data_IF_394959258265
#
_entry.id   IF_394959258265
#
_cell.length_a   1.000
_cell.length_b   1.000
_cell.length_c   1.000
_cell.angle_alpha   90.00
_cell.angle_beta   90.00
_cell.angle_gamma   90.00
#
_symmetry.space_group_name_H-M   'P 1'
#
loop_
_entity.id
_entity.type
_entity.pdbx_description
1 polymer ?
#
# COMPACT_ATOMS: atom_id res chain seq x y z
N UNK A 1 42.83 -87.55 1.50
CA UNK A 1 44.27 -88.16 1.30
C UNK A 1 45.04 -86.59 1.08
N UNK A 2 46.24 -86.75 1.89
CA UNK A 2 47.87 -86.29 1.66
C UNK A 2 47.66 -84.75 1.79
N UNK A 3 48.17 -84.36 3.23
CA UNK A 3 49.28 -83.06 3.11
C UNK A 3 50.87 -83.66 2.03
N UNK A 4 51.28 -82.37 2.16
CA UNK A 4 52.38 -82.15 3.23
C UNK A 4 52.74 -80.69 3.44
N UNK A 5 52.76 -80.19 3.99
CA UNK A 5 53.96 -79.17 5.35
C UNK A 5 55.59 -79.14 4.29
N UNK A 6 56.06 -78.26 4.36
CA UNK A 6 57.19 -77.84 4.92
C UNK A 6 57.84 -76.32 4.36
N UNK A 7 58.11 -75.42 5.67
CA UNK A 7 59.06 -75.13 6.46
C UNK A 7 59.95 -74.19 6.40
N UNK A 8 59.74 -72.70 7.10
CA UNK A 8 60.89 -72.10 7.85
C UNK A 8 62.11 -71.87 6.74
N UNK A 9 62.39 -70.10 7.08
CA UNK A 9 63.73 -69.87 7.44
C UNK A 9 63.40 -68.48 7.54
N UNK A 10 63.53 -68.26 9.14
CA UNK A 10 64.38 -66.85 10.03
C UNK A 10 65.43 -66.01 9.03
N UNK A 11 64.99 -64.89 8.76
CA UNK A 11 66.78 -64.00 9.31
C UNK A 11 66.28 -62.50 9.58
N UNK A 12 66.07 -62.15 10.67
CA UNK A 12 66.29 -60.45 10.87
C UNK A 12 67.96 -60.06 10.94
N UNK A 13 68.29 -58.95 11.21
CA UNK A 13 67.39 -57.59 10.97
C UNK A 13 68.69 -56.44 9.96
N UNK A 14 67.88 -55.38 9.59
CA UNK A 14 68.35 -53.94 9.78
C UNK A 14 67.54 -52.93 9.79
N UNK A 15 67.94 -52.28 11.05
CA UNK A 15 67.29 -50.79 11.50
C UNK A 15 67.72 -49.90 10.24
N UNK A 16 66.97 -49.56 9.82
CA UNK A 16 66.70 -47.96 8.66
C UNK A 16 66.15 -46.54 9.70
N UNK A 17 66.22 -46.24 10.22
CA UNK A 17 65.90 -44.90 10.84
C UNK A 17 65.20 -43.73 9.69
N UNK A 18 64.05 -44.17 9.65
CA UNK A 18 63.24 -42.75 8.53
C UNK A 18 62.90 -41.40 9.43
N UNK A 19 64.15 -40.84 8.97
CA UNK A 19 63.37 -39.12 9.89
C UNK A 19 62.15 -38.61 9.27
N UNK A 20 61.26 -38.50 10.09
CA UNK A 20 59.91 -37.96 9.35
C UNK A 20 60.30 -36.25 9.68
N UNK A 21 60.60 -35.91 8.32
CA UNK A 21 60.02 -34.30 8.22
C UNK A 21 58.89 -33.38 8.58
N UNK A 22 58.42 -33.26 9.32
CA UNK A 22 56.74 -32.36 9.51
C UNK A 22 56.84 -31.20 8.68
N UNK A 23 56.60 -31.33 7.64
CA UNK A 23 56.55 -29.87 6.63
C UNK A 23 55.58 -29.23 7.21
N UNK A 24 55.26 -28.27 8.50
CA UNK A 24 54.22 -27.56 8.79
C UNK A 24 54.29 -26.64 7.43
N UNK A 25 53.11 -27.12 6.81
CA UNK A 25 52.62 -26.19 6.11
C UNK A 25 51.96 -24.96 6.54
N UNK A 26 52.17 -23.78 6.48
CA UNK A 26 51.32 -22.76 7.33
C UNK A 26 50.55 -21.98 6.71
N UNK A 27 49.41 -22.55 5.94
CA UNK A 27 48.20 -21.96 5.28
C UNK A 27 48.08 -20.62 5.59
N UNK A 28 48.98 -19.77 5.34
CA UNK A 28 48.37 -17.97 5.13
C UNK A 28 46.87 -18.22 4.77
N UNK A 29 45.94 -18.13 5.76
CA UNK A 29 44.71 -17.90 5.36
C UNK A 29 44.73 -16.31 4.43
N UNK A 30 44.89 -16.08 3.20
CA UNK A 30 44.79 -14.96 2.45
C UNK A 30 43.36 -14.43 3.32
N UNK A 31 42.78 -12.99 4.06
CA UNK A 31 41.98 -12.83 4.31
C UNK A 31 40.85 -12.56 3.37
N UNK A 32 39.81 -13.24 3.36
CA UNK A 32 38.50 -13.45 2.70
C UNK A 32 38.45 -11.51 2.78
N UNK A 33 38.22 -10.95 1.29
CA UNK A 33 37.56 -10.23 1.16
C UNK A 33 36.32 -10.36 1.95
N UNK A 34 36.32 -9.25 2.72
CA UNK A 34 34.92 -8.78 3.36
C UNK A 34 34.41 -7.93 2.32
N UNK A 35 32.84 -8.36 2.23
CA UNK A 35 32.01 -7.53 1.39
C UNK A 35 32.14 -8.20 -0.42
N UNK A 36 31.58 -9.76 -0.59
CA UNK A 36 31.55 -10.60 -1.55
C UNK A 36 29.70 -9.84 -1.56
N UNK A 37 29.09 -8.83 -1.55
CA UNK A 37 27.97 -8.63 -1.27
C UNK A 37 26.82 -9.55 -2.46
N UNK A 38 25.68 -9.89 -1.87
CA UNK A 38 25.31 -11.37 -2.73
C UNK A 38 24.25 -10.50 -3.96
N UNK A 39 24.33 -11.49 -5.03
CA UNK A 39 23.74 -10.76 -5.79
C UNK A 39 22.42 -9.98 -5.48
N UNK A 40 21.85 -9.01 -5.62
CA UNK A 40 20.53 -8.21 -5.57
C UNK A 40 19.34 -8.93 -5.77
N UNK A 41 18.60 -9.03 -4.82
CA UNK A 41 17.33 -9.83 -4.25
C UNK A 41 16.14 -8.58 -4.92
N UNK A 42 15.19 -8.65 -5.31
CA UNK A 42 13.75 -8.43 -5.76
C UNK A 42 13.51 -8.19 -4.35
N UNK A 43 12.79 -6.66 -4.12
CA UNK A 43 12.18 -5.92 -3.09
C UNK A 43 10.58 -6.44 -3.59
N UNK A 44 10.39 -6.73 -2.57
CA UNK A 44 8.22 -6.30 -2.56
C UNK A 44 7.58 -4.94 -2.15
N UNK A 45 7.17 -4.58 -3.18
CA UNK A 45 6.18 -3.34 -2.71
C UNK A 45 4.83 -4.11 -2.83
N UNK A 46 4.40 -3.13 -1.62
CA UNK A 46 2.74 -3.76 -2.14
C UNK A 46 1.86 -2.56 -1.37
N UNK A 47 0.47 -2.50 -1.66
CA UNK A 47 -0.55 -1.41 -1.22
C UNK A 47 -1.73 -2.44 -0.80
N UNK A 48 -2.20 -1.89 0.26
CA UNK A 48 -3.55 -2.68 0.61
C UNK A 48 -4.32 -1.61 1.07
N UNK A 49 -5.52 -1.16 0.66
CA UNK A 49 -6.83 -0.72 1.42
C UNK A 49 -7.52 -1.69 2.14
N UNK A 50 -7.07 -1.58 3.72
CA UNK A 50 -7.85 -2.75 4.73
C UNK A 50 -8.48 -2.65 5.31
N UNK A 51 -9.27 -1.59 4.94
CA UNK A 51 -10.63 -0.93 5.74
C UNK A 51 -10.59 -1.26 7.37
N UNK A 52 -9.41 -0.74 8.21
CA UNK A 52 -8.79 -0.85 9.27
C UNK A 52 -9.30 0.10 9.95
N UNK A 53 -10.19 1.65 9.48
CA UNK A 53 -10.78 2.72 10.20
C UNK A 53 -11.75 1.94 11.23
N UNK A 54 -12.98 2.69 11.80
CA UNK A 54 -13.29 2.66 12.85
C UNK A 54 -14.68 3.96 12.90
N UNK A 55 -15.54 3.17 13.49
CA UNK A 55 -16.64 4.42 13.32
C UNK A 55 -16.60 5.87 14.40
N UNK A 56 -15.87 5.20 15.42
CA UNK A 56 -15.50 6.30 16.54
C UNK A 56 -13.85 6.81 17.22
N UNK A 57 -14.04 7.45 17.09
CA UNK A 57 -12.68 8.12 17.53
C UNK A 57 -11.54 7.53 18.29
N UNK A 58 -10.78 6.60 18.08
CA UNK A 58 -9.62 5.90 19.36
C UNK A 58 -10.17 4.53 19.68
N UNK A 59 -11.61 4.00 18.62
CA UNK A 59 -12.00 2.75 18.37
C UNK A 59 -11.00 1.70 17.59
N UNK A 60 -10.47 2.13 16.65
CA UNK A 60 -9.15 1.42 16.31
C UNK A 60 -7.93 0.67 16.90
N UNK A 61 -7.58 2.02 18.03
CA UNK A 61 -6.06 1.62 18.94
C UNK A 61 -7.19 0.41 20.17
N UNK A 62 -8.39 1.09 20.40
CA UNK A 62 -8.81 -0.10 21.31
C UNK A 62 -9.14 -1.45 21.06
N UNK A 63 -9.64 -1.35 19.79
CA UNK A 63 -9.62 -2.75 18.83
C UNK A 63 -8.73 -3.89 18.71
N UNK A 64 -7.28 -2.68 18.50
CA UNK A 64 -5.99 -3.35 17.99
C UNK A 64 -4.97 -4.00 19.07
N UNK A 65 -5.14 -2.85 20.48
CA UNK A 65 -4.60 -3.02 21.60
C UNK A 65 -4.39 -4.64 22.61
N UNK A 66 -5.20 -5.48 21.86
CA UNK A 66 -4.80 -6.68 22.16
C UNK A 66 -5.33 -7.77 20.79
N UNK A 67 -4.47 -8.98 20.95
CA UNK A 67 -5.11 -9.79 19.74
C UNK A 67 -6.17 -10.42 19.55
N UNK A 68 -6.66 -11.03 18.37
CA UNK A 68 -8.18 -11.46 18.39
C UNK A 68 -8.13 -12.61 19.31
N UNK A 69 -9.29 -12.64 19.74
CA UNK A 69 -9.80 -13.62 20.98
C UNK A 69 -10.99 -14.54 20.00
N UNK A 70 -11.15 -15.48 19.72
CA UNK A 70 -12.52 -16.46 19.40
C UNK A 70 -13.42 -16.45 20.41
N UNK A 71 -13.07 -16.29 21.86
CA UNK A 71 -13.80 -17.11 23.35
C UNK A 71 -14.35 -15.33 23.47
N UNK A 72 -13.71 -13.96 22.84
CA UNK A 72 -14.48 -13.07 23.07
C UNK A 72 -15.87 -12.74 22.82
N UNK A 73 -16.63 -12.34 24.20
CA UNK A 73 -18.12 -12.39 24.38
C UNK A 73 -18.72 -11.59 23.82
N UNK A 74 -18.26 -10.16 23.10
CA UNK A 74 -18.44 -8.89 22.66
C UNK A 74 -18.40 -9.13 21.17
N UNK A 75 -19.56 -9.56 20.37
CA UNK A 75 -19.69 -10.08 19.07
C UNK A 75 -19.63 -9.22 17.96
N UNK A 76 -19.72 -7.66 18.13
CA UNK A 76 -19.22 -6.64 17.55
C UNK A 76 -17.26 -6.39 17.56
N UNK A 77 -16.61 -6.76 18.98
CA UNK A 77 -15.72 -6.45 18.78
C UNK A 77 -15.00 -7.81 18.65
N UNK A 78 -15.45 -9.06 18.78
CA UNK A 78 -14.65 -10.15 17.91
C UNK A 78 -15.12 -9.98 16.38
N UNK A 79 -15.92 -9.34 15.73
CA UNK A 79 -16.08 -9.54 14.40
C UNK A 79 -14.95 -8.56 13.87
N UNK A 80 -14.78 -6.95 14.66
CA UNK A 80 -13.58 -6.29 14.03
C UNK A 80 -12.11 -6.54 14.41
N UNK A 81 -11.85 -7.08 15.80
CA UNK A 81 -10.63 -8.04 15.77
C UNK A 81 -10.79 -8.95 14.75
N UNK A 82 -11.20 -9.98 14.39
CA UNK A 82 -10.99 -11.21 13.65
C UNK A 82 -10.85 -10.36 12.01
N UNK A 83 -11.42 -9.23 11.41
CA UNK A 83 -11.45 -8.41 10.68
C UNK A 83 -9.59 -8.24 10.28
N UNK A 84 -9.58 -7.41 11.52
CA UNK A 84 -7.57 -7.01 11.67
C UNK A 84 -6.76 -8.21 11.85
N UNK A 85 -7.27 -9.69 11.83
CA UNK A 85 -6.30 -10.87 12.05
C UNK A 85 -6.68 -11.79 10.55
N UNK A 86 -7.82 -11.11 9.80
CA UNK A 86 -7.42 -11.54 8.40
C UNK A 86 -6.53 -10.51 7.78
N UNK A 87 -6.67 -9.43 7.64
CA UNK A 87 -5.96 -8.63 7.43
C UNK A 87 -4.40 -9.01 6.95
N UNK A 88 -3.69 -9.19 8.68
CA UNK A 88 -2.71 -9.48 8.98
C UNK A 88 -2.37 -10.80 8.20
N UNK A 89 -3.18 -11.66 8.37
CA UNK A 89 -3.37 -12.99 7.37
C UNK A 89 -2.24 -13.36 5.80
N UNK A 90 -3.21 -11.98 5.53
CA UNK A 90 -2.81 -11.49 4.03
C UNK A 90 -1.63 -11.06 3.78
N UNK A 91 -1.28 -10.37 4.97
CA UNK A 91 0.13 -9.74 4.58
C UNK A 91 1.43 -10.59 5.35
N UNK A 92 0.97 -11.60 6.28
CA UNK A 92 1.38 -12.97 6.53
C UNK A 92 1.73 -13.50 5.51
N UNK A 93 1.04 -13.71 4.98
CA UNK A 93 1.38 -14.78 3.37
C UNK A 93 1.58 -13.85 2.43
N UNK A 94 1.61 -12.80 2.27
CA UNK A 94 2.55 -12.22 0.85
C UNK A 94 3.63 -11.74 1.13
N UNK A 95 3.70 -11.31 2.21
CA UNK A 95 5.93 -11.06 2.97
C UNK A 95 5.82 -9.67 2.39
N UNK A 96 5.07 -8.73 1.91
CA UNK A 96 5.76 -7.18 1.51
C UNK A 96 6.67 -6.91 2.11
N UNK A 97 7.60 -6.36 1.72
CA UNK A 97 9.29 -5.72 2.34
C UNK A 97 8.64 -4.00 2.74
N UNK A 98 7.67 -3.64 1.93
CA UNK A 98 7.33 -2.54 2.42
C UNK A 98 6.16 -2.45 1.83
N UNK A 99 5.35 -1.63 2.49
CA UNK A 99 3.89 -1.87 2.71
C UNK A 99 3.08 -1.01 3.40
N UNK A 100 2.17 0.00 1.96
CA UNK A 100 1.22 1.08 2.13
C UNK A 100 -0.25 0.10 3.23
N UNK A 101 -0.38 0.35 3.88
CA UNK A 101 -2.15 0.41 4.42
C UNK A 101 -3.13 1.40 4.49
N UNK A 102 -4.00 1.92 3.51
CA UNK A 102 -5.23 2.76 3.03
C UNK A 102 -6.16 2.63 4.39
N UNK A 103 -6.76 3.15 4.36
CA UNK A 103 -8.23 3.36 5.86
C UNK A 103 -7.78 2.31 6.89
N UNK A 104 -6.40 3.29 7.52
CA UNK A 104 -5.70 3.05 9.00
C UNK A 104 -5.85 4.04 9.51
N UNK A 105 -6.75 4.36 10.27
CA UNK A 105 -6.98 5.62 11.39
C UNK A 105 -5.64 6.08 11.99
N UNK A 106 -5.94 7.63 11.59
CA UNK A 106 -4.94 8.49 11.97
C UNK A 106 -4.91 8.55 13.65
N UNK A 107 -4.01 8.58 14.12
CA UNK A 107 -4.03 8.80 15.73
C UNK A 107 -2.78 9.97 16.00
N UNK A 108 -2.89 10.86 16.82
CA UNK A 108 -1.52 11.27 17.19
C UNK A 108 -0.67 10.91 17.63
N UNK A 109 0.65 11.47 17.02
CA UNK A 109 1.82 10.52 17.71
C UNK A 109 3.56 11.16 16.76
N UNK A 110 4.16 10.82 16.78
CA UNK A 110 5.43 10.47 15.90
C UNK A 110 5.54 9.70 14.56
N UNK A 111 6.00 10.68 13.76
CA UNK A 111 6.04 10.20 12.48
C UNK A 111 6.66 9.04 12.35
N UNK A 112 7.49 8.53 12.68
CA UNK A 112 8.00 7.29 13.27
C UNK A 112 7.22 5.83 13.57
N UNK A 113 6.34 6.12 13.78
CA UNK A 113 5.07 4.97 14.30
C UNK A 113 4.08 5.29 15.61
N UNK A 114 2.99 5.60 15.77
CA UNK A 114 2.12 6.07 16.85
C UNK A 114 1.67 4.84 17.34
N UNK A 115 0.82 4.72 18.54
CA UNK A 115 0.21 3.40 19.06
C UNK A 115 -0.58 2.72 18.34
N UNK A 116 -1.05 3.37 17.72
CA UNK A 116 -1.93 2.33 16.69
C UNK A 116 -1.08 1.77 16.15
N UNK A 117 0.14 1.97 15.13
CA UNK A 117 0.71 1.30 14.30
C UNK A 117 1.37 0.15 15.38
N UNK A 118 1.78 0.87 16.77
CA UNK A 118 1.90 -0.29 17.12
C UNK A 118 1.85 -1.53 17.61
N UNK A 119 0.36 -1.40 18.36
CA UNK A 119 -0.52 -1.98 18.56
C UNK A 119 -1.15 -3.23 17.36
N UNK A 120 -0.91 -2.50 15.96
CA UNK A 120 -1.13 -3.81 14.87
C UNK A 120 0.29 -4.29 14.50
N UNK A 121 1.13 -3.64 14.84
CA UNK A 121 2.70 -4.65 14.77
C UNK A 121 2.55 -5.87 15.55
N UNK A 122 2.16 -5.29 16.96
CA UNK A 122 2.64 -6.36 18.06
C UNK A 122 1.69 -7.86 18.66
N UNK A 123 0.07 -7.09 18.18
CA UNK A 123 -1.00 -8.15 18.12
C UNK A 123 -1.47 -8.80 17.33
N UNK A 124 -0.87 -7.98 15.91
CA UNK A 124 -1.81 -9.00 14.55
C UNK A 124 -0.56 -9.21 13.47
N UNK A 125 0.06 -8.54 13.40
CA UNK A 125 1.45 -8.93 12.82
C UNK A 125 2.69 -9.66 12.99
N UNK A 126 3.09 -9.18 14.30
CA UNK A 126 4.51 -10.14 15.35
C UNK A 126 3.61 -11.29 15.55
N UNK A 127 2.24 -11.70 15.19
CA UNK A 127 1.26 -13.00 16.05
C UNK A 127 1.21 -13.58 15.08
N UNK A 128 1.52 -15.15 14.90
CA UNK A 128 1.30 -15.93 13.78
C UNK A 128 -0.39 -16.06 13.64
N UNK A 129 -1.09 -15.41 12.13
CA UNK A 129 -2.27 -15.25 12.11
C UNK A 129 -2.86 -16.93 11.43
N UNK A 130 -3.40 -17.90 11.51
CA UNK A 130 -3.68 -19.34 11.27
C UNK A 130 -2.55 -20.04 10.92
N UNK A 131 -1.33 -20.33 11.19
CA UNK A 131 -0.14 -20.93 11.28
C UNK A 131 0.91 -20.02 10.49
N UNK A 132 0.27 -18.82 10.27
CA UNK A 132 1.85 -18.15 8.91
C UNK A 132 2.52 -17.44 10.04
N UNK A 133 3.72 -17.77 9.24
CA UNK A 133 5.06 -17.05 9.93
C UNK A 133 4.92 -14.99 10.22
N UNK A 134 5.09 -14.90 11.82
CA UNK A 134 4.93 -13.11 11.80
C UNK A 134 5.69 -12.53 10.79
N UNK A 135 5.54 -11.39 10.87
CA UNK A 135 5.89 -10.52 9.94
C UNK A 135 6.22 -9.05 10.71
N UNK A 136 7.73 -8.82 10.66
CA UNK A 136 7.89 -7.63 11.52
C UNK A 136 8.56 -6.70 10.68
N UNK A 137 7.98 -5.09 10.63
CA UNK A 137 8.92 -3.61 10.15
C UNK A 137 9.47 -2.88 11.49
N UNK A 138 10.49 -3.06 11.38
CA UNK A 138 11.18 -2.02 11.99
C UNK A 138 11.22 -0.68 12.03
N UNK A 139 10.73 -0.01 10.71
CA UNK A 139 10.54 1.46 10.21
C UNK A 139 9.06 1.48 10.13
N UNK A 140 8.10 2.80 10.24
CA UNK A 140 7.02 3.05 10.27
C UNK A 140 7.12 4.64 9.91
N UNK A 141 5.92 4.52 8.96
CA UNK A 141 5.85 6.75 8.93
C UNK A 141 4.32 6.66 8.67
N UNK A 142 3.93 7.71 9.28
CA UNK A 142 2.67 7.92 9.35
C UNK A 142 2.83 9.26 9.32
N UNK A 143 1.62 10.32 9.26
CA UNK A 143 1.76 11.73 9.45
C UNK A 143 0.15 12.06 9.03
N UNK A 144 -0.37 13.59 9.55
CA UNK A 144 -1.25 13.86 9.54
C UNK A 144 -2.68 13.57 8.12
N UNK A 145 -3.81 13.24 8.04
CA UNK A 145 -4.48 13.22 7.13
C UNK A 145 -5.86 14.23 7.40
N UNK A 146 -6.35 15.15 6.34
CA UNK A 146 -7.03 15.77 6.07
C UNK A 146 -8.51 15.33 6.18
N UNK A 147 -8.77 13.96 5.98
CA UNK A 147 -10.20 13.32 6.48
C UNK A 147 -10.47 13.99 7.78
N UNK A 148 -11.64 14.26 7.83
CA UNK A 148 -12.88 14.74 9.45
C UNK A 148 -11.98 16.03 9.62
N UNK A 149 -11.32 16.95 9.16
CA UNK A 149 -10.89 18.05 9.65
C UNK A 149 -12.02 18.77 8.75
N UNK A 150 -12.50 19.68 10.33
CA UNK A 150 -13.52 21.16 9.74
C UNK A 150 -13.30 21.84 9.46
N UNK A 151 -13.46 21.88 8.25
CA UNK A 151 -13.36 22.55 7.29
C UNK A 151 -13.89 24.79 8.15
N UNK A 152 -15.07 24.37 8.55
CA UNK A 152 -16.00 25.53 9.02
C UNK A 152 -16.58 26.26 7.64
N UNK A 153 -16.98 25.63 6.67
CA UNK A 153 -17.53 25.94 5.49
C UNK A 153 -18.51 24.91 5.46
N UNK A 154 -19.71 25.52 4.45
CA UNK A 154 -20.76 24.28 3.99
C UNK A 154 -20.18 23.99 2.21
N UNK A 155 -19.50 22.98 2.68
CA UNK A 155 -18.63 22.87 1.41
C UNK A 155 -19.68 21.58 0.52
N UNK A 156 -20.59 21.01 0.67
CA UNK A 156 -21.39 20.17 -0.33
C UNK A 156 -22.54 21.55 -0.46
N UNK A 157 -22.85 22.55 -0.22
CA UNK A 157 -24.00 23.79 -0.56
C UNK A 157 -25.12 23.17 -0.14
N UNK A 158 -25.48 22.68 0.81
CA UNK A 158 -26.51 22.00 1.36
C UNK A 158 -27.04 23.24 2.38
N UNK A 159 -26.64 24.11 2.62
CA UNK A 159 -26.88 25.54 3.67
C UNK A 159 -26.93 25.26 4.80
N UNK A 160 -26.15 24.19 5.17
CA UNK A 160 -25.33 23.93 6.68
C UNK A 160 -24.23 23.89 7.05
N UNK A 161 -23.53 24.75 7.74
CA UNK A 161 -22.18 23.85 8.12
C UNK A 161 -22.06 23.21 9.38
N UNK A 162 -21.66 21.98 9.25
CA UNK A 162 -21.47 20.86 9.88
C UNK A 162 -20.42 21.19 10.87
N UNK A 163 -19.70 21.33 12.26
CA UNK A 163 -18.52 21.26 12.58
C UNK A 163 -18.04 20.24 13.91
N UNK A 164 -19.07 19.62 14.49
CA UNK A 164 -19.36 18.83 15.66
C UNK A 164 -18.96 17.40 15.27
N UNK A 165 -17.37 17.21 15.08
CA UNK A 165 -17.88 15.43 14.70
C UNK A 165 -18.79 14.64 15.41
N UNK A 166 -18.82 13.53 14.26
CA UNK A 166 -19.98 12.31 14.18
C UNK A 166 -21.44 12.97 14.23
N UNK A 167 -21.55 14.52 13.77
CA UNK A 167 -22.76 14.76 13.97
C UNK A 167 -22.70 14.54 12.25
N UNK A 168 -24.52 14.18 11.72
CA UNK A 168 -24.78 13.64 10.32
C UNK A 168 -24.37 15.13 9.83
N UNK A 169 -23.98 15.00 8.67
CA UNK A 169 -23.32 15.69 7.51
C UNK A 169 -22.00 16.33 7.99
N UNK A 170 -21.14 16.11 9.03
CA UNK A 170 -19.88 16.51 9.17
C UNK A 170 -19.02 16.03 8.43
N UNK A 171 -18.47 15.12 7.65
CA UNK A 171 -18.08 14.84 6.75
C UNK A 171 -17.69 15.50 5.23
N UNK A 172 -19.16 16.18 4.84
CA UNK A 172 -19.19 16.69 4.09
C UNK A 172 -18.80 18.28 3.41
N UNK A 173 -18.15 18.62 5.39
CA UNK A 173 -18.02 19.59 5.56
C UNK A 173 -16.56 19.90 6.10
N UNK A 174 -16.09 18.46 5.86
CA UNK A 174 -14.57 17.78 5.85
C UNK A 174 -13.47 18.64 5.20
N UNK A 175 -12.43 18.60 5.48
CA UNK A 175 -11.32 19.14 4.24
C UNK A 175 -11.44 17.85 3.89
N UNK A 176 -11.25 17.26 3.89
CA UNK A 176 -11.14 15.53 3.47
C UNK A 176 -12.28 14.45 4.31
N UNK A 177 -13.28 13.89 3.78
CA UNK A 177 -14.49 13.01 3.98
C UNK A 177 -13.91 12.23 5.28
N UNK A 178 -14.64 12.58 6.57
CA UNK A 178 -14.59 11.62 7.63
C UNK A 178 -15.22 11.97 8.67
N UNK A 179 -15.93 11.31 9.52
CA UNK A 179 -17.03 11.59 10.73
C UNK A 179 -15.82 11.88 11.81
N UNK A 180 -14.44 11.72 11.69
CA UNK A 180 -13.71 12.57 12.59
C UNK A 180 -12.51 12.92 12.28
N UNK A 181 -11.70 13.71 12.77
CA UNK A 181 -10.38 13.60 12.71
C UNK A 181 -9.37 12.70 12.41
N UNK A 182 -8.93 12.39 11.29
CA UNK A 182 -8.13 11.17 11.27
C UNK A 182 -8.59 9.91 10.78
N UNK A 183 -9.71 9.84 10.40
CA UNK A 183 -10.68 8.83 9.85
C UNK A 183 -10.23 8.20 8.72
N UNK A 184 -10.27 7.18 8.05
CA UNK A 184 -9.73 6.73 7.04
C UNK A 184 -7.75 7.09 6.21
N UNK A 185 -7.01 7.64 7.32
CA UNK A 185 -5.64 7.81 7.21
C UNK A 185 -5.23 6.58 6.06
N UNK A 186 -3.57 6.79 6.33
CA UNK A 186 -2.67 5.96 5.99
C UNK A 186 -1.24 5.57 6.82
N UNK A 187 -0.83 4.24 6.65
CA UNK A 187 0.67 3.75 7.31
C UNK A 187 1.65 3.31 6.48
N UNK A 188 2.93 3.97 6.41
CA UNK A 188 4.05 3.24 5.53
C UNK A 188 4.22 2.27 6.74
N UNK A 189 4.61 1.16 6.55
CA UNK A 189 5.43 0.00 6.97
C UNK A 189 6.59 -0.62 6.27
N UNK A 190 8.17 -0.54 6.84
CA UNK A 190 8.87 -1.04 5.85
C UNK A 190 10.02 -1.69 6.67
N UNK A 191 10.45 -2.71 6.36
CA UNK A 191 11.45 -3.37 6.67
C UNK A 191 13.13 -2.94 6.62
N UNK A 192 13.09 -1.80 5.68
CA UNK A 192 14.26 -0.94 5.43
C UNK A 192 14.09 0.20 5.78
N UNK A 193 15.34 0.88 5.85
CA UNK A 193 15.34 2.44 6.86
C UNK A 193 14.42 3.26 5.98
N UNK A 194 13.85 4.00 6.66
CA UNK A 194 13.17 5.06 6.74
C UNK A 194 13.47 6.88 6.71
N UNK A 195 14.23 7.03 5.79
CA UNK A 195 14.59 8.89 5.83
C UNK A 195 13.45 9.70 6.16
N UNK A 196 13.25 9.88 7.60
CA UNK A 196 11.61 10.87 8.22
C UNK A 196 12.16 12.02 7.71
N UNK A 197 13.99 12.86 8.10
CA UNK A 197 13.79 14.18 7.56
C UNK A 197 14.11 14.57 5.95
N UNK A 198 14.02 13.42 5.34
CA UNK A 198 13.85 13.88 3.36
C UNK A 198 12.68 13.43 2.93
N UNK A 199 11.49 12.94 4.01
CA UNK A 199 10.48 12.51 3.91
C UNK A 199 9.56 14.10 3.59
N UNK A 200 8.55 13.93 2.54
CA UNK A 200 7.96 15.27 2.15
C UNK A 200 6.62 14.33 2.28
N UNK A 201 5.78 15.42 2.89
CA UNK A 201 4.21 15.58 2.79
C UNK A 201 3.57 16.53 2.32
N UNK A 202 1.93 16.12 1.50
CA UNK A 202 1.67 17.17 0.51
C UNK A 202 -0.16 17.60 0.93
N UNK A 203 0.13 17.32 2.66
CA UNK A 203 -1.71 17.94 3.28
C UNK A 203 -2.29 19.07 2.68
N UNK A 204 -1.08 20.11 3.13
CA UNK A 204 -1.71 21.73 2.81
C UNK A 204 -1.33 22.21 1.41
N UNK A 205 -1.27 21.68 0.55
CA UNK A 205 -1.14 21.89 -1.03
C UNK A 205 -2.73 22.12 -1.34
N UNK A 206 -2.74 23.82 -2.07
CA UNK A 206 -4.07 23.88 -1.98
C UNK A 206 -4.28 23.80 -3.45
N UNK A 207 -6.28 22.93 -3.58
CA UNK A 207 -6.36 22.57 -4.81
C UNK A 207 -6.40 23.89 -5.86
N UNK A 208 -6.94 25.26 -5.42
CA UNK A 208 -6.63 26.26 -6.24
C UNK A 208 -5.39 26.44 -6.56
N UNK A 209 -4.06 25.99 -6.30
CA UNK A 209 -3.14 26.76 -6.78
C UNK A 209 -2.29 25.93 -7.50
N UNK A 210 -2.96 24.15 -7.87
CA UNK A 210 -2.71 23.63 -8.83
C UNK A 210 -3.03 24.46 -10.90
N UNK A 211 -2.05 24.21 -11.69
CA UNK A 211 -2.18 25.25 -12.34
C UNK A 211 -3.32 24.38 -13.23
N UNK A 212 -3.90 25.11 -14.04
CA UNK A 212 -5.22 24.37 -14.16
C UNK A 212 -6.35 23.41 -13.97
N UNK A 213 -6.19 23.68 -12.19
CA UNK A 213 -7.19 22.62 -11.23
C UNK A 213 -8.48 22.27 -11.98
N UNK A 214 -9.43 21.38 -11.58
CA UNK A 214 -10.91 21.17 -12.49
C UNK A 214 -11.68 21.64 -11.32
N UNK A 215 -11.58 22.76 -10.72
CA UNK A 215 -12.50 23.14 -9.84
C UNK A 215 -14.00 22.90 -10.30
N UNK A 216 -14.72 22.08 -9.22
CA UNK A 216 -16.19 22.06 -9.82
C UNK A 216 -16.64 22.93 -10.26
N UNK A 217 -17.83 23.05 -11.02
CA UNK A 217 -18.79 24.21 -11.28
C UNK A 217 -20.29 24.11 -10.62
N UNK A 218 -20.81 24.89 -10.64
CA UNK A 218 -22.03 25.22 -9.98
C UNK A 218 -22.99 25.16 -11.41
N UNK A 219 -24.00 23.71 -11.29
CA UNK A 219 -24.86 23.14 -12.60
C UNK A 219 -25.77 24.31 -12.94
N UNK A 220 -26.39 25.56 -11.45
CA UNK A 220 -27.21 25.89 -11.65
C UNK A 220 -26.88 27.50 -11.87
N UNK A 221 -25.39 27.57 -12.17
CA UNK A 221 -25.04 28.98 -12.65
C UNK A 221 -24.56 28.96 -14.34
N UNK A 222 -23.80 30.18 -14.71
CA UNK A 222 -22.95 30.20 -15.96
C UNK A 222 -21.53 30.34 -15.45
N UNK A 223 -21.14 31.28 -14.44
CA UNK A 223 -19.89 31.00 -13.96
C UNK A 223 -18.99 29.46 -14.13
N UNK A 224 -18.27 29.40 -14.95
CA UNK A 224 -17.26 27.83 -14.85
C UNK A 224 -16.75 28.43 -13.00
N UNK A 225 -16.58 26.86 -12.44
CA UNK A 225 -15.88 26.86 -11.40
C UNK A 225 -16.09 27.53 -10.07
N UNK A 226 -17.49 27.62 -10.01
CA UNK A 226 -17.96 28.78 -8.61
C UNK A 226 -18.76 27.90 -8.12
N UNK A 227 -18.55 26.47 -7.88
CA UNK A 227 -18.87 25.50 -6.39
C UNK A 227 -18.62 25.96 -5.40
N UNK A 228 -17.07 26.02 -4.97
CA UNK A 228 -16.00 26.93 -4.47
C UNK A 228 -16.50 28.02 -4.32
N UNK A 229 -16.45 28.77 -3.07
CA UNK A 229 -16.13 30.51 -3.34
C UNK A 229 -14.49 30.45 -2.86
N UNK A 230 -14.47 31.90 -2.94
CA UNK A 230 -12.71 32.57 -2.80
C UNK A 230 -12.40 32.18 -1.22
N UNK A 231 -13.23 31.91 -0.25
CA UNK A 231 -12.64 31.75 1.12
C UNK A 231 -12.38 30.25 1.27
N UNK A 232 -13.39 29.45 0.59
CA UNK A 232 -13.61 28.11 0.75
C UNK A 232 -12.19 27.29 -0.34
N UNK A 233 -11.89 27.97 -1.39
CA UNK A 233 -10.63 27.83 -1.80
C UNK A 233 -9.14 27.78 -1.61
N UNK A 234 -9.34 29.34 -0.59
CA UNK A 234 -8.30 30.08 0.26
C UNK A 234 -7.80 28.65 1.23
N UNK A 235 -8.69 27.80 1.92
CA UNK A 235 -8.46 26.81 2.43
C UNK A 235 -7.82 25.31 2.28
N UNK A 236 -9.10 25.17 1.11
CA UNK A 236 -8.96 23.99 0.61
C UNK A 236 -8.27 22.88 0.35
N UNK A 237 -7.49 21.69 0.91
CA UNK A 237 -6.31 21.29 0.40
C UNK A 237 -6.56 20.11 -1.02
N UNK A 238 -5.80 20.28 -2.10
CA UNK A 238 -6.48 19.29 -2.98
C UNK A 238 -6.12 17.85 -2.04
N UNK A 239 -5.44 17.08 -1.47
CA UNK A 239 -5.48 16.08 -1.13
C UNK A 239 -6.48 15.60 0.35
N UNK A 240 -7.30 14.91 0.01
CA UNK A 240 -8.52 14.46 0.93
C UNK A 240 -8.19 14.07 2.05
N UNK A 241 -6.83 13.41 2.02
CA UNK A 241 -6.46 12.77 2.95
C UNK A 241 -4.90 13.56 2.79
N UNK A 242 -3.97 13.01 2.16
CA UNK A 242 -2.37 13.39 2.07
C UNK A 242 -1.86 12.99 1.10
N UNK A 243 -0.73 13.35 0.10
CA UNK A 243 0.12 12.79 -0.52
C UNK A 243 1.34 12.53 0.46
N UNK A 244 2.42 11.72 0.27
CA UNK A 244 3.51 11.36 1.09
C UNK A 244 4.66 10.72 0.04
N UNK A 245 6.05 11.57 0.20
CA UNK A 245 7.17 11.01 -0.38
C UNK A 245 7.87 10.46 0.61
N UNK A 246 7.85 9.28 0.67
CA UNK A 246 8.63 8.37 1.70
C UNK A 246 10.16 8.09 1.52
N UNK A 247 11.05 8.42 1.25
CA UNK A 247 12.30 7.97 0.97
C UNK A 247 13.10 6.44 1.68
N UNK A 248 13.17 5.67 0.93
CA UNK A 248 13.63 4.24 1.64
C UNK A 248 14.76 4.03 1.49
N UNK A 249 15.58 3.37 1.93
CA UNK A 249 17.30 3.12 1.74
C UNK A 249 16.80 1.89 1.34
N UNK A 250 17.36 1.16 0.02
CA UNK A 250 17.09 -0.50 -0.24
C UNK A 250 18.48 -0.56 -0.23
N UNK A 251 19.40 -0.93 0.43
CA UNK A 251 20.66 -1.68 0.79
C UNK A 251 21.87 -0.75 -0.18
N UNK A 252 21.12 0.70 0.60
CA UNK A 252 22.50 2.33 -0.17
C UNK A 252 21.65 2.77 -1.53
N UNK A 253 20.56 2.42 -2.06
CA UNK A 253 19.84 2.86 -2.56
C UNK A 253 18.60 3.85 -2.54
N UNK A 254 18.74 4.29 -2.49
CA UNK A 254 17.03 5.14 -2.00
C UNK A 254 15.95 5.28 -3.20
N UNK A 255 14.82 4.11 -2.34
CA UNK A 255 13.71 4.45 -3.28
C UNK A 255 12.73 5.65 -2.67
N UNK A 256 11.82 6.61 -3.60
CA UNK A 256 11.17 6.69 -3.20
C UNK A 256 9.31 6.49 -2.92
N UNK A 257 8.82 6.11 -1.59
CA UNK A 257 7.72 5.35 -1.85
C UNK A 257 7.11 6.53 -2.21
N UNK A 258 5.98 6.48 -2.93
CA UNK A 258 4.93 7.90 -3.49
C UNK A 258 3.65 7.14 -2.92
N UNK A 259 3.00 7.97 -1.83
CA UNK A 259 1.77 7.24 -1.64
C UNK A 259 0.62 7.67 -1.31
N UNK A 260 -0.44 7.73 -1.66
CA UNK A 260 -1.95 8.20 -1.78
C UNK A 260 -3.36 7.43 -1.31
N UNK A 261 -4.20 8.44 -1.13
CA UNK A 261 -5.37 7.75 -1.12
C UNK A 261 -6.37 8.72 -1.92
N UNK A 262 -6.45 9.13 -3.14
CA UNK A 262 -7.08 10.40 -3.56
C UNK A 262 -8.73 9.55 -3.55
N UNK A 263 -9.50 11.00 -3.24
CA UNK A 263 -10.95 10.84 -2.98
C UNK A 263 -12.24 10.04 -4.05
N UNK A 264 -12.89 8.96 -3.72
CA UNK A 264 -13.51 8.19 -4.94
C UNK A 264 -14.45 9.67 -5.20
N UNK A 265 -14.48 8.85 -6.62
CA UNK A 265 -15.17 9.56 -7.67
C UNK A 265 -16.66 9.44 -7.77
N UNK A 266 -17.23 9.47 -6.83
CA UNK A 266 -18.39 9.32 -6.01
C UNK A 266 -19.10 9.84 -4.98
N UNK A 267 -20.22 9.82 -4.75
CA UNK A 267 -20.95 10.61 -3.73
C UNK A 267 -21.41 11.51 -3.86
N UNK A 268 -21.58 12.61 -4.67
CA UNK A 268 -21.37 13.77 -5.26
C UNK A 268 -22.25 14.31 -5.98
N UNK A 269 -22.29 15.27 -6.85
CA UNK A 269 -24.02 15.67 -7.78
C UNK A 269 -23.23 15.75 -8.96
N UNK A 270 -24.20 16.87 -9.81
CA UNK A 270 -23.31 17.09 -11.02
C UNK A 270 -22.57 17.93 -11.33
N UNK A 271 -22.27 18.81 -10.51
CA UNK A 271 -20.58 19.40 -9.82
C UNK A 271 -19.90 18.06 -10.34
N UNK A 272 -19.69 16.68 -10.13
CA UNK A 272 -18.70 15.85 -10.01
C UNK A 272 -17.42 16.48 -9.60
N UNK A 273 -17.52 16.95 -7.90
CA UNK A 273 -16.36 17.42 -7.03
C UNK A 273 -15.53 16.72 -6.47
N UNK A 274 -16.03 15.09 -6.74
CA UNK A 274 -15.07 14.32 -6.23
C UNK A 274 -14.42 13.63 -7.32
N UNK A 275 -15.16 13.34 -8.51
CA UNK A 275 -14.03 13.14 -9.58
C UNK A 275 -13.13 13.83 -10.01
N UNK A 276 -13.91 15.51 -10.15
CA UNK A 276 -12.86 16.40 -10.68
C UNK A 276 -11.53 16.59 -9.56
N UNK A 277 -11.47 15.84 -8.26
CA UNK A 277 -10.72 16.01 -6.95
C UNK A 277 -10.10 14.96 -7.37
N UNK A 278 -10.15 13.75 -7.24
CA UNK A 278 -9.51 12.28 -7.74
C UNK A 278 -8.88 12.52 -8.78
N UNK A 279 -9.30 12.80 -10.20
CA UNK A 279 -8.24 13.39 -11.05
C UNK A 279 -7.06 14.18 -10.91
N UNK A 280 -7.53 15.26 -10.47
CA UNK A 280 -6.48 16.24 -9.85
C UNK A 280 -5.05 15.48 -8.89
N UNK A 281 -5.55 15.11 -7.38
CA UNK A 281 -5.27 14.31 -6.69
C UNK A 281 -4.16 13.04 -7.70
N UNK A 282 -4.99 12.86 -8.61
CA UNK A 282 -4.08 11.64 -9.54
C UNK A 282 -2.67 12.32 -10.09
N UNK A 283 -3.37 13.44 -10.48
CA UNK A 283 -2.27 14.25 -11.56
C UNK A 283 -1.23 15.02 -10.40
N UNK A 284 -1.23 14.82 -9.28
CA UNK A 284 -0.25 15.53 -8.62
C UNK A 284 0.91 14.00 -8.82
N UNK A 285 1.00 13.27 -8.78
CA UNK A 285 2.26 12.21 -8.60
C UNK A 285 2.44 12.12 -10.44
N UNK A 286 1.68 12.18 -11.10
CA UNK A 286 2.27 12.57 -12.36
C UNK A 286 2.96 13.48 -12.71
N UNK A 287 2.66 14.59 -12.45
CA UNK A 287 3.39 16.11 -12.35
C UNK A 287 4.57 16.48 -11.54
N UNK A 288 4.33 15.63 -10.78
CA UNK A 288 5.72 15.21 -9.37
C UNK A 288 6.91 14.82 -10.46
N UNK A 289 6.75 12.95 -10.35
CA UNK A 289 7.44 12.61 -11.30
C UNK A 289 8.31 12.82 -12.20
N UNK A 290 6.99 13.75 -13.14
CA UNK A 290 7.53 14.17 -14.82
C UNK A 290 8.26 15.85 -14.46
N UNK A 291 9.96 15.53 -15.29
CA UNK A 291 10.69 16.67 -15.26
C UNK A 291 10.13 17.79 -15.25
N UNK A 292 10.44 19.07 -14.03
CA UNK A 292 9.23 20.27 -14.53
C UNK A 292 8.24 20.49 -14.32
N UNK A 293 7.32 19.78 -14.41
CA UNK A 293 5.81 19.40 -14.31
C UNK A 293 5.75 19.91 -13.11
N UNK A 294 6.05 19.44 -11.90
CA UNK A 294 6.16 19.73 -10.37
C UNK A 294 6.27 20.63 -10.19
N UNK A 295 7.20 21.71 -10.56
CA UNK A 295 8.08 23.00 -10.62
C UNK A 295 6.93 24.07 -9.50
N UNK A 296 5.82 23.57 -9.66
CA UNK A 296 4.45 24.57 -8.65
C UNK A 296 4.07 23.68 -7.11
N UNK A 297 4.64 22.45 -7.48
CA UNK A 297 4.12 22.01 -6.23
C UNK A 297 4.98 22.26 -4.86
N UNK A 298 4.38 22.50 -3.65
CA UNK A 298 4.69 22.57 -2.78
C UNK A 298 4.61 21.67 -1.27
N UNK A 299 5.44 20.89 -0.85
CA UNK A 299 4.90 20.75 0.59
C UNK A 299 4.46 21.30 1.83
N UNK A 300 4.18 20.79 2.85
CA UNK A 300 3.93 20.77 4.06
C UNK A 300 4.84 22.07 4.75
N UNK A 301 6.36 22.28 4.28
CA UNK A 301 7.39 22.52 4.69
C UNK A 301 7.49 24.00 3.45
N UNK A 302 6.71 24.43 2.46
CA UNK A 302 7.03 25.11 1.67
C UNK A 302 8.12 24.54 0.80
N UNK A 303 8.89 23.54 1.19
CA UNK A 303 10.16 23.01 -0.32
C UNK A 303 9.29 22.91 -1.56
N UNK A 304 9.22 23.49 -2.61
CA UNK A 304 8.86 23.79 -3.90
C UNK A 304 9.35 22.64 -4.86
N UNK A 305 8.57 22.28 -6.03
CA UNK A 305 9.50 21.54 -6.80
C UNK A 305 9.00 19.87 -6.78
N UNK A 306 8.92 19.08 -7.81
CA UNK A 306 8.82 17.82 -8.13
C UNK A 306 9.93 17.23 -8.12
N UNK A 307 9.95 15.36 -8.12
CA UNK A 307 11.06 14.45 -8.08
C UNK A 307 12.30 15.02 -8.53
N UNK A 308 13.01 14.78 -8.52
CA UNK A 308 15.16 14.98 -8.51
C UNK A 308 14.65 13.73 -9.54
N UNK A 309 14.95 14.38 -11.42
CA UNK A 309 15.08 13.86 -12.48
C UNK A 309 16.06 12.39 -11.78
N UNK A 310 15.72 10.86 -12.59
CA UNK A 310 16.65 10.08 -12.31
C UNK A 310 16.08 9.18 -11.08
N UNK A 311 15.64 10.07 -10.32
CA UNK A 311 15.03 9.21 -8.63
C UNK A 311 14.26 7.93 -9.62
N UNK A 312 14.85 7.00 -8.24
CA UNK A 312 13.76 5.54 -8.29
C UNK A 312 12.71 6.07 -7.19
N UNK A 313 11.60 5.67 -7.88
CA UNK A 313 10.31 5.60 -7.23
C UNK A 313 9.62 4.46 -7.44
N UNK A 314 8.07 4.50 -6.75
CA UNK A 314 7.19 3.11 -6.64
C UNK A 314 5.96 4.18 -6.43
N UNK A 315 5.10 4.36 -6.79
CA UNK A 315 3.97 5.52 -6.77
C UNK A 315 2.81 3.78 -6.05
N UNK A 316 2.12 3.95 -4.71
CA UNK A 316 1.38 3.10 -4.42
C UNK A 316 -0.02 3.25 -3.62
N UNK A 317 -0.74 3.15 -3.87
CA UNK A 317 -2.11 3.14 -3.03
C UNK A 317 -3.43 2.97 -3.39
N UNK A 318 -4.74 3.20 -3.20
CA UNK A 318 -5.97 2.97 -3.54
C UNK A 318 -5.96 4.37 -4.17
N UNK A 319 -5.90 4.78 -5.77
CA UNK A 319 -6.16 5.59 -6.17
C UNK A 319 -8.10 5.41 -6.66
N UNK A 320 -8.53 4.88 -6.39
CA UNK A 320 -10.23 4.85 -6.48
C UNK A 320 -10.46 5.22 -8.05
N UNK A 321 -9.59 4.60 -8.98
CA UNK A 321 -9.74 5.11 -10.59
C UNK A 321 -9.27 3.61 -11.52
N UNK A 322 -10.41 3.26 -11.79
CA UNK A 322 -10.43 2.26 -13.01
C UNK A 322 -10.22 2.48 -14.02
N UNK A 323 -9.46 1.99 -15.06
CA UNK A 323 -8.89 2.57 -16.67
C UNK A 323 -9.91 3.04 -17.57
N UNK A 324 -11.27 1.84 -17.54
CA UNK A 324 -12.38 1.75 -18.18
C UNK A 324 -13.70 2.16 -18.10
N UNK A 325 -13.80 1.36 -16.57
CA UNK A 325 -15.12 1.36 -15.95
C UNK A 325 -15.08 2.44 -14.64
N UNK A 326 -16.64 2.37 -14.14
CA UNK A 326 -16.69 2.89 -12.73
C UNK A 326 -17.16 4.85 -13.05
N UNK A 327 -16.82 5.44 -12.03
CA UNK A 327 -17.34 6.99 -12.50
C UNK A 327 -16.04 7.74 -12.24
N UNK A 328 -15.32 7.21 -12.93
CA UNK A 328 -13.65 8.26 -12.65
C UNK A 328 -13.71 9.15 -14.17
N UNK A 329 -13.21 10.16 -14.10
CA UNK A 329 -13.13 11.56 -15.43
C UNK A 329 -12.56 10.57 -15.91
N UNK A 330 -12.76 10.29 -17.29
CA UNK A 330 -11.73 9.56 -18.59
C UNK A 330 -10.21 10.25 -18.65
N UNK A 331 -9.41 9.30 -18.49
CA UNK A 331 -7.99 9.54 -18.14
C UNK A 331 -7.55 10.17 -16.92
N UNK A 332 -8.20 9.97 -15.85
CA UNK A 332 -7.80 9.84 -14.67
C UNK A 332 -6.80 9.13 -14.72
N UNK A 333 -6.90 7.78 -14.30
CA UNK A 333 -5.46 6.96 -14.05
C UNK A 333 -4.62 6.92 -15.00
N UNK A 334 -5.00 7.23 -16.16
CA UNK A 334 -3.99 7.44 -17.34
C UNK A 334 -2.82 8.19 -17.10
N UNK A 335 -3.03 9.13 -16.57
CA UNK A 335 -1.86 10.08 -16.54
C UNK A 335 -0.63 9.70 -15.65
N UNK A 336 -1.19 8.37 -14.97
CA UNK A 336 0.16 7.32 -14.47
C UNK A 336 0.07 6.56 -15.54
N UNK A 337 -0.56 5.71 -15.89
CA UNK A 337 -0.40 4.55 -17.00
C UNK A 337 0.43 4.87 -17.81
N UNK A 338 0.34 6.03 -18.79
CA UNK A 338 0.76 6.49 -19.73
C UNK A 338 1.82 7.66 -19.58
N UNK A 339 2.41 7.58 -18.49
CA UNK A 339 3.47 8.30 -18.06
C UNK A 339 5.16 7.30 -18.38
N UNK A 340 5.58 7.84 -19.31
CA UNK A 340 6.89 7.45 -19.67
C UNK A 340 8.05 7.59 -18.42
N UNK A 341 7.83 8.16 -17.15
CA UNK A 341 8.45 7.80 -16.26
C UNK A 341 8.21 6.40 -15.55
N UNK A 342 6.89 5.88 -15.76
CA UNK A 342 6.26 4.75 -14.99
C UNK A 342 6.38 3.24 -15.58
N UNK A 343 6.93 2.31 -15.06
CA UNK A 343 6.57 0.93 -15.86
C UNK A 343 5.64 0.31 -15.35
N UNK A 344 4.78 0.48 -16.59
CA UNK A 344 3.46 -0.46 -16.47
C UNK A 344 3.35 -1.21 -17.59
N UNK A 345 4.86 -2.31 -17.67
CA UNK A 345 5.06 -3.51 -18.57
C UNK A 345 4.35 -4.59 -18.08
N UNK A 346 4.48 -4.71 -17.12
CA UNK A 346 3.37 -6.00 -16.37
C UNK A 346 2.39 -5.22 -15.29
N UNK A 347 0.88 -5.66 -15.17
CA UNK A 347 -0.04 -5.42 -14.62
C UNK A 347 -0.31 -6.50 -14.04
N UNK A 348 -0.36 -6.11 -12.57
CA UNK A 348 -0.57 -7.29 -11.20
C UNK A 348 -2.21 -7.70 -11.71
N UNK A 349 -1.85 -8.76 -11.29
CA UNK A 349 -3.16 -9.71 -11.77
C UNK A 349 -3.84 -10.77 -10.77
N UNK A 350 -4.99 -11.05 -10.70
CA UNK A 350 -5.69 -12.65 -10.50
C UNK A 350 -6.11 -13.50 -10.92
N UNK A 351 -6.21 -14.77 -10.87
CA UNK A 351 -7.33 -15.86 -11.47
C UNK A 351 -8.74 -15.73 -10.38
N UNK A 352 -8.54 -14.78 -9.35
CA UNK A 352 -10.03 -14.55 -8.59
C UNK A 352 -10.38 -13.53 -9.15
N UNK A 353 -9.90 -12.65 -9.52
CA UNK A 353 -11.08 -11.09 -10.42
C UNK A 353 -11.36 -12.15 -11.29
N UNK A 354 -10.94 -12.84 -12.39
CA UNK A 354 -11.58 -13.49 -13.50
C UNK A 354 -12.71 -14.11 -13.17
N UNK A 355 -12.48 -15.22 -12.24
CA UNK A 355 -13.36 -16.02 -11.35
C UNK A 355 -14.72 -15.75 -10.76
N UNK A 356 -14.58 -14.66 -10.25
CA UNK A 356 -15.35 -13.60 -9.12
C UNK A 356 -16.32 -12.91 -10.16
N UNK A 357 -15.70 -12.23 -10.99
CA UNK A 357 -16.31 -11.48 -11.81
C UNK A 357 -17.33 -12.03 -12.61
N UNK A 358 -17.37 -13.74 -12.96
CA UNK A 358 -18.00 -14.36 -13.35
C UNK A 358 -18.79 -15.17 -12.80
N UNK A 359 -18.96 -15.20 -11.55
CA UNK A 359 -20.02 -15.64 -10.43
C UNK A 359 -20.56 -14.74 -9.76
N UNK A 360 -20.25 -13.37 -9.77
CA UNK A 360 -21.19 -12.33 -9.42
C UNK A 360 -22.36 -11.60 -10.19
N UNK A 361 -21.86 -11.90 -12.15
CA UNK A 361 -22.46 -11.40 -13.00
C UNK A 361 -22.61 -10.29 -13.13
N UNK A 362 -24.05 -10.05 -14.49
CA UNK A 362 -24.67 -8.63 -14.08
C UNK A 362 -23.68 -7.27 -14.76
N UNK A 363 -23.41 -6.76 -13.48
CA UNK A 363 -23.11 -5.27 -13.65
C UNK A 363 -21.07 -5.73 -13.79
N UNK A 364 -20.57 -6.65 -14.04
CA UNK A 364 -19.17 -6.81 -13.88
C UNK A 364 -19.16 -7.77 -15.72
N UNK A 365 -20.23 -8.32 -16.36
CA UNK A 365 -20.80 -8.46 -17.48
C UNK A 365 -20.52 -7.33 -18.71
N UNK A 366 -21.10 -5.67 -17.92
CA UNK A 366 -20.68 -4.64 -18.87
C UNK A 366 -18.90 -3.84 -18.67
N UNK A 367 -18.37 -4.22 -18.22
CA UNK A 367 -17.09 -3.81 -18.18
C UNK A 367 -16.68 -3.83 -18.53
N UNK A 368 -15.54 -3.15 -19.72
CA UNK A 368 -14.86 -3.11 -20.76
C UNK A 368 -13.35 -3.40 -20.31
N UNK A 369 -12.89 -3.24 -18.56
CA UNK A 369 -11.63 -3.83 -18.21
C UNK A 369 -11.33 -5.54 -18.13
N UNK A 370 -10.32 -5.39 -18.09
CA UNK A 370 -10.21 -7.51 -18.03
C UNK A 370 -9.87 -7.46 -16.56
N UNK A 371 -11.01 -8.34 -16.01
CA UNK A 371 -11.25 -8.27 -14.40
C UNK A 371 -10.15 -9.28 -14.02
N UNK A 372 -9.01 -9.44 -14.60
CA UNK A 372 -7.95 -10.48 -14.10
C UNK A 372 -7.41 -9.38 -13.31
N UNK A 373 -7.11 -7.95 -13.53
CA UNK A 373 -6.87 -6.46 -12.92
C UNK A 373 -7.30 -5.93 -12.20
N UNK A 374 -8.92 -6.61 -11.81
CA UNK A 374 -9.26 -5.57 -10.82
C UNK A 374 -8.66 -6.23 -9.59
N UNK A 375 -8.72 -5.53 -8.49
CA UNK A 375 -8.38 -4.98 -7.21
C UNK A 375 -9.19 -4.78 -6.27
N UNK A 376 -10.79 -4.56 -6.26
CA UNK A 376 -11.69 -4.01 -5.67
C UNK A 376 -12.88 -5.25 -5.95
N UNK A 377 -13.64 -5.04 -4.90
CA UNK A 377 -15.31 -6.43 -4.54
C UNK A 377 -15.88 -5.07 -4.09
N UNK A 378 -16.67 -4.53 -5.36
CA UNK A 378 -17.51 -3.13 -4.40
C UNK A 378 -19.18 -3.77 -4.95
N UNK A 379 -19.35 -5.46 -4.87
CA UNK A 379 -20.38 -6.04 -4.92
C UNK A 379 -21.43 -5.87 -3.41
N UNK A 380 -22.08 -4.92 -3.11
CA UNK A 380 -22.46 -4.91 -1.71
C UNK A 380 -23.94 -5.80 -1.39
N UNK A 381 -24.20 -6.94 -1.98
CA UNK A 381 -25.13 -7.95 -2.23
C UNK A 381 -24.48 -9.29 -1.11
N UNK A 382 -25.28 -9.65 0.00
CA UNK A 382 -25.20 -10.57 0.73
C UNK A 382 -25.00 -11.99 0.39
N UNK A 383 -25.58 -12.01 -0.87
CA UNK A 383 -25.17 -12.88 -1.68
C UNK A 383 -25.65 -13.06 -2.88
N UNK A 384 -24.66 -13.63 -3.77
CA UNK A 384 -24.28 -13.62 -5.02
C UNK A 384 -25.52 -14.52 -6.39
N UNK A 385 -26.06 -14.61 -7.41
CA UNK A 385 -25.62 -13.03 -7.94
C UNK A 385 -27.47 -12.45 -7.86
N UNK A 386 -27.60 -11.12 -8.35
CA UNK A 386 -27.11 -10.33 -8.59
C UNK A 386 -25.52 -9.59 -7.51
N UNK A 387 -24.92 -9.30 -8.60
CA UNK A 387 -24.18 -7.42 -8.15
C UNK A 387 -24.35 -6.57 -7.90
N UNK A 388 -24.70 -5.46 -6.81
CA UNK A 388 -25.36 -4.68 -6.75
C UNK A 388 -24.56 -3.56 -6.44
N UNK A 389 -23.92 -2.52 -7.00
CA UNK A 389 -23.03 -1.21 -6.75
C UNK A 389 -22.12 -1.33 -8.06
N UNK A 390 -21.44 -1.15 -8.01
CA UNK A 390 -20.40 -0.77 -9.39
C UNK A 390 -19.78 -2.28 -9.93
N UNK A 391 -19.53 -3.06 -9.30
CA UNK A 391 -18.90 -4.30 -9.49
C UNK A 391 -17.31 -3.95 -9.13
N UNK A 392 -16.62 -5.59 -9.92
CA UNK A 392 -15.10 -5.67 -9.47
C UNK A 392 -14.36 -4.61 -10.45
N UNK A 393 -13.51 -3.68 -9.63
CA UNK A 393 -12.69 -2.69 -10.26
C UNK A 393 -11.25 -2.28 -9.97
N UNK A 394 -10.41 -2.05 -10.79
CA UNK A 394 -9.36 -1.92 -10.65
C UNK A 394 -8.94 -0.53 -9.72
N UNK A 395 -8.86 -0.65 -8.41
CA UNK A 395 -8.44 0.48 -7.11
C UNK A 395 -7.04 1.00 -7.17
N UNK A 396 -6.39 -0.04 -6.86
CA UNK A 396 -5.34 -0.17 -6.03
C UNK A 396 -4.13 -0.49 -7.23
N UNK A 397 -3.17 0.41 -7.10
CA UNK A 397 -1.92 0.17 -8.12
C UNK A 397 -0.44 0.45 -6.84
N UNK A 398 0.26 -0.18 -7.57
CA UNK A 398 2.00 -0.55 -7.26
C UNK A 398 2.85 0.05 -8.52
N UNK A 399 3.04 1.28 -8.81
CA UNK A 399 3.60 1.66 -10.34
C UNK A 399 5.23 2.13 -10.00
N UNK A 400 5.91 1.19 -9.94
CA UNK A 400 7.74 1.61 -9.81
C UNK A 400 7.56 2.12 -11.23
N UNK A 401 9.15 3.27 -10.93
CA UNK A 401 9.67 3.93 -11.96
C UNK A 401 10.43 2.69 -12.93
N UNK A 402 10.67 3.85 -14.04
CA UNK A 402 10.43 3.00 -15.49
C UNK A 402 12.00 2.16 -15.18
N UNK A 403 13.32 2.95 -14.54
CA UNK A 403 14.71 2.49 -14.11
C UNK A 403 14.67 1.31 -12.78
N UNK A 404 13.46 0.64 -12.26
CA UNK A 404 13.16 -0.49 -11.35
C UNK A 404 12.71 -1.55 -12.54
N UNK A 405 13.25 -2.42 -12.40
CA UNK A 405 13.03 -4.03 -13.48
C UNK A 405 11.94 -4.58 -12.35
N UNK A 406 10.95 -5.24 -12.97
CA UNK A 406 9.54 -5.77 -12.53
C UNK A 406 9.81 -7.36 -12.70
N UNK A 407 10.29 -8.13 -11.50
CA UNK A 407 10.10 -9.28 -11.28
C UNK A 407 8.98 -10.53 -11.99
N UNK A 408 8.12 -9.64 -10.64
CA UNK A 408 6.74 -10.73 -10.18
C UNK A 408 6.14 -9.65 -9.41
N UNK A 409 4.67 -10.21 -9.71
CA UNK A 409 3.15 -9.05 -9.76
C UNK A 409 2.04 -10.08 -9.28
N UNK A 410 1.58 -9.58 -7.90
CA UNK A 410 0.01 -10.37 -8.03
C UNK A 410 -0.52 -9.18 -7.58
N UNK A 411 -2.26 -9.92 -7.35
CA UNK A 411 -3.30 -9.05 -6.47
C UNK A 411 -3.58 -10.48 -5.69
N UNK A 412 -3.42 -10.78 -4.56
CA UNK A 412 -4.68 -11.58 -3.16
C UNK A 412 -6.13 -11.59 -3.58
N UNK A 413 -6.12 -12.74 -4.37
CA UNK A 413 -7.39 -12.87 -4.25
C UNK A 413 -8.14 -14.26 -4.75
N UNK A 414 -8.27 -14.93 -3.79
CA UNK A 414 -8.35 -16.41 -4.25
C UNK A 414 -9.80 -16.64 -4.98
N UNK A 415 -9.38 -17.30 -5.89
CA UNK A 415 -10.43 -17.85 -6.43
C UNK A 415 -11.82 -18.90 -5.89
N UNK A 416 -12.84 -18.75 -6.49
CA UNK A 416 -14.08 -19.24 -5.68
C UNK A 416 -13.77 -20.88 -5.57
N UNK A 417 -13.92 -21.34 -4.02
CA UNK A 417 -13.68 -22.45 -3.81
C UNK A 417 -12.42 -22.81 -3.23
N UNK A 418 -11.41 -21.51 -3.56
CA UNK A 418 -10.17 -21.72 -2.99
C UNK A 418 -9.97 -22.15 -1.24
N UNK A 419 -9.29 -22.49 -0.35
CA UNK A 419 -9.19 -22.50 0.75
C UNK A 419 -8.99 -21.45 1.35
N UNK A 420 -8.48 -20.15 0.77
CA UNK A 420 -8.48 -19.08 0.99
C UNK A 420 -9.65 -18.22 1.29
N UNK A 421 -10.64 -18.46 0.16
CA UNK A 421 -11.68 -17.72 0.25
C UNK A 421 -12.20 -17.03 1.84
N UNK A 422 -12.18 -17.80 2.44
CA UNK A 422 -12.72 -17.24 3.90
C UNK A 422 -11.85 -15.50 4.48
N UNK A 423 -10.69 -15.66 4.01
CA UNK A 423 -9.90 -14.03 3.86
C UNK A 423 -10.91 -12.89 3.22
N UNK A 424 -11.11 -13.51 1.86
CA UNK A 424 -12.12 -12.05 0.80
C UNK A 424 -13.43 -12.64 0.95
N UNK A 425 -14.04 -13.40 1.97
CA UNK A 425 -15.53 -13.75 1.85
C UNK A 425 -15.88 -14.16 0.03
N UNK A 426 -17.40 -14.41 0.36
CA UNK A 426 -18.30 -14.71 -0.51
C UNK A 426 -19.45 -14.04 -1.03
N UNK A 427 -19.54 -12.28 -0.46
CA UNK A 427 -20.25 -11.44 -0.16
C UNK A 427 -19.95 -10.64 1.25
N UNK A 428 -21.43 -9.65 0.73
CA UNK A 428 -20.90 -8.86 2.29
C UNK A 428 -21.53 -8.97 3.33
N UNK A 429 -21.16 -8.71 4.40
CA UNK A 429 -19.74 -8.10 4.67
C UNK A 429 -18.39 -9.20 4.60
N UNK A 430 -17.44 -8.24 4.15
CA UNK A 430 -16.05 -8.99 3.39
C UNK A 430 -15.33 -9.79 5.10
N UNK A 431 -14.59 -10.11 4.83
CA UNK A 431 -14.25 -10.69 6.36
C UNK A 431 -12.57 -9.80 6.70
N UNK A 432 -11.97 -9.25 5.58
CA UNK A 432 -10.87 -8.47 5.95
C UNK A 432 -11.22 -6.65 4.99
N UNK A 433 -11.45 -6.91 3.59
CA UNK A 433 -11.67 -5.82 3.23
C UNK A 433 -12.38 -6.21 1.89
N UNK A 434 -12.83 -4.89 1.09
CA UNK A 434 -13.74 -5.31 0.07
C UNK A 434 -12.83 -4.52 -1.25
N UNK A 435 -11.59 -4.42 -0.52
CA UNK A 435 -9.94 -4.49 -1.55
C UNK A 435 -9.33 -5.69 -1.26
N UNK A 436 -8.26 -5.58 -2.02
CA UNK A 436 -7.28 -6.90 -1.99
C UNK A 436 -5.63 -5.94 -2.23
N UNK A 437 -4.86 -7.06 -1.46
CA UNK A 437 -3.60 -6.60 -1.27
C UNK A 437 -2.96 -6.45 -2.64
N UNK A 438 -2.25 -5.85 -3.27
CA UNK A 438 -1.58 -5.48 -4.72
C UNK A 438 -0.19 -5.73 -4.48
N UNK A 439 0.48 -6.31 -5.01
CA UNK A 439 2.42 -6.10 -5.02
C UNK A 439 2.89 -6.44 -6.25
N UNK A 440 4.22 -5.78 -5.95
CA UNK A 440 5.01 -5.60 -7.42
C UNK A 440 6.39 -6.11 -6.76
N UNK A 441 7.06 -7.00 -7.01
CA UNK A 441 8.72 -7.49 -7.18
C UNK A 441 9.57 -7.01 -8.10
N UNK A 442 10.35 -5.91 -7.23
CA UNK A 442 11.46 -4.86 -7.96
C UNK A 442 12.90 -4.88 -7.81
N UNK A 443 13.87 -5.48 -8.79
CA UNK A 443 15.12 -4.99 -8.96
C UNK A 443 15.38 -3.71 -8.60
N UNK A 444 15.82 -3.57 -7.40
CA UNK A 444 16.60 -2.29 -6.96
C UNK A 444 18.35 -2.09 -7.30
N UNK A 445 18.85 -1.38 -8.49
CA UNK A 445 19.91 -1.21 -9.01
C UNK A 445 20.80 -0.31 -7.97
N UNK A 446 21.90 -1.62 -7.70
CA UNK A 446 22.90 -0.62 -6.49
C UNK A 446 22.61 -1.53 -5.11
N UNK A 447 21.28 -2.04 -4.68
CA UNK A 447 21.28 -2.51 -3.96
C UNK A 447 21.87 -3.44 -3.31
N UNK A 448 22.49 -3.87 -2.12
CA UNK A 448 23.22 -5.03 -1.72
C UNK A 448 22.49 -5.26 -0.48
N UNK A 449 22.36 -6.29 0.04
CA UNK A 449 21.94 -6.76 0.99
C UNK A 449 23.23 -7.35 2.14
N UNK A 450 23.56 -6.30 2.92
CA UNK A 450 24.35 -6.67 4.28
C UNK A 450 23.84 -7.63 4.76
N UNK A 451 24.72 -8.82 5.19
CA UNK A 451 24.32 -9.83 6.17
C UNK A 451 24.70 -9.54 7.35
#
# INVERSE_FOLDING_TARGET
>A
MSFPVISQAMHTPAALLLALAVLAASLLAAPMPADAKGPPEPVRFATFNASLNRNLPGQALSDLSEPFDADETNAALRGRRAQAAAVAEIIQRTRPEVLLVNEFDYIDGPVTGNALTAAFQENYLGVSQNGQDPISYDHVFVAPSNTGIASGFDLNNNGATVTEPLAPGYGDDALGFGEFPGKFGMAVFSQHPIDHDAARTFQDFKWADMPGALLPDNPATAAPADWYNADELAILPLSSKSHWDVPIDIGGSTVHFLVSHPTPPVFDGAEDRNGRRNFDEIRLWADYVTPGAGDYLYDDEGVLGGLKPGSKFVIAGDQNSDPLDGDSIPGSIQQLLDNPRINTKVTPSSLGGTEWSMVQDALNDTHESDPAFDTADFCDTPAFPPCSGPGNLRADYVLPSRSLRIVDTAVFWPEPGHPLVYLTGTGFPVPSSDHRLVWVDVMVPGSARGR
#
